data_IF_319257673583
#
_entry.id   IF_319257673583
#
_cell.length_a   1.000
_cell.length_b   1.000
_cell.length_c   1.000
_cell.angle_alpha   90.00
_cell.angle_beta   90.00
_cell.angle_gamma   90.00
#
_symmetry.space_group_name_H-M   'P 1'
#
loop_
_entity.id
_entity.type
_entity.pdbx_description
1 polymer ?
#
# COMPACT_ATOMS: atom_id res chain seq x y z
N UNK A 1 8.62 6.09 -11.04
CA UNK A 1 7.22 5.01 -10.20
C UNK A 1 7.29 3.76 -11.40
N UNK A 2 7.47 2.29 -10.08
CA UNK A 2 7.29 1.70 -10.79
C UNK A 2 6.07 1.10 -11.66
N UNK A 3 6.21 0.40 -12.98
CA UNK A 3 4.76 -0.09 -13.83
C UNK A 3 4.17 -1.38 -12.68
N UNK A 4 3.34 -0.72 -12.20
CA UNK A 4 2.73 -2.60 -11.55
C UNK A 4 1.39 -3.34 -12.53
N UNK A 5 1.19 -2.99 -13.57
CA UNK A 5 0.19 -3.45 -14.43
C UNK A 5 0.27 -4.40 -14.82
N UNK A 6 1.47 -5.30 -14.20
CA UNK A 6 1.42 -7.15 -14.79
C UNK A 6 0.99 -7.78 -13.04
N UNK A 7 0.22 -6.59 -11.83
CA UNK A 7 0.25 -6.92 -10.91
C UNK A 7 -0.36 -8.30 -10.91
N UNK A 8 -1.90 -8.58 -11.51
CA UNK A 8 -2.47 -9.59 -11.75
C UNK A 8 -2.27 -10.67 -12.23
N UNK A 9 -1.56 -10.44 -13.45
CA UNK A 9 -0.91 -11.72 -14.07
C UNK A 9 0.12 -12.35 -13.10
N UNK A 10 0.30 -11.84 -12.33
CA UNK A 10 1.53 -12.66 -11.50
C UNK A 10 1.27 -13.84 -11.12
N UNK A 11 2.25 -15.04 -10.93
CA UNK A 11 1.70 -16.62 -10.66
C UNK A 11 1.10 -16.73 -9.67
N UNK A 12 1.66 -15.85 -8.41
CA UNK A 12 1.64 -16.20 -6.69
C UNK A 12 -0.22 -15.24 -6.67
N UNK A 13 -0.88 -14.22 -7.65
CA UNK A 13 -1.50 -13.13 -7.65
C UNK A 13 -2.96 -14.38 -7.00
N UNK A 14 -3.07 -15.08 -7.90
CA UNK A 14 -4.36 -15.63 -7.63
C UNK A 14 -4.40 -16.91 -6.34
N UNK A 15 -3.66 -17.34 -6.20
CA UNK A 15 -3.36 -18.33 -4.82
C UNK A 15 -3.46 -17.04 -3.85
N UNK A 16 -2.68 -15.98 -3.47
CA UNK A 16 -2.88 -14.84 -2.46
C UNK A 16 -4.60 -14.36 -2.61
N UNK A 17 -5.34 -14.12 -3.59
CA UNK A 17 -6.24 -13.69 -3.64
C UNK A 17 -7.23 -14.72 -2.84
N UNK A 18 -7.17 -15.73 -3.19
CA UNK A 18 -8.16 -16.85 -2.55
C UNK A 18 -7.52 -17.10 -1.15
N UNK A 19 -6.51 -17.22 -0.39
CA UNK A 19 -5.76 -16.88 0.68
C UNK A 19 -6.73 -15.57 1.67
N UNK A 20 -6.68 -14.82 1.28
CA UNK A 20 -7.54 -13.34 0.95
C UNK A 20 -8.81 -13.15 1.69
N UNK A 21 -9.59 -14.02 0.38
CA UNK A 21 -11.32 -14.65 0.10
C UNK A 21 -11.62 -14.92 1.50
N UNK A 22 -10.73 -16.47 1.56
CA UNK A 22 -10.81 -17.16 3.31
C UNK A 22 -11.19 -15.83 4.31
N UNK A 23 -10.03 -15.06 4.17
CA UNK A 23 -10.31 -13.90 5.22
C UNK A 23 -11.56 -12.81 5.64
N UNK A 24 -12.39 -12.98 4.37
CA UNK A 24 -13.43 -12.04 4.08
C UNK A 24 -14.98 -13.36 4.12
N UNK A 25 -15.51 -12.52 5.31
CA UNK A 25 -16.98 -12.93 5.73
C UNK A 25 -17.85 -12.09 5.79
N UNK A 26 -19.53 -12.06 5.05
CA UNK A 26 -20.15 -11.11 4.85
C UNK A 26 -19.46 -9.48 4.74
N UNK A 27 -18.74 -9.58 3.84
CA UNK A 27 -18.15 -8.25 3.43
C UNK A 27 -17.13 -7.79 4.57
N UNK A 28 -16.90 -8.18 5.02
CA UNK A 28 -15.70 -7.99 6.08
C UNK A 28 -14.77 -9.09 6.25
N UNK A 29 -13.28 -8.60 5.85
CA UNK A 29 -12.06 -9.00 6.20
C UNK A 29 -11.21 -8.99 7.67
N UNK A 30 -10.55 -9.97 8.42
CA UNK A 30 -10.13 -10.32 8.87
C UNK A 30 -9.11 -8.98 9.24
N UNK A 31 -8.82 -8.19 10.57
CA UNK A 31 -8.11 -7.45 11.10
C UNK A 31 -6.71 -7.45 10.22
N UNK A 32 -6.53 -6.88 9.04
CA UNK A 32 -4.39 -6.87 8.63
C UNK A 32 -4.61 -7.81 7.65
N UNK A 33 -6.00 -8.27 6.71
CA UNK A 33 -5.94 -9.53 5.73
C UNK A 33 -4.75 -9.22 4.40
N UNK A 34 -4.94 -7.76 4.37
CA UNK A 34 -4.66 -6.69 3.15
C UNK A 34 -2.98 -7.20 3.30
N UNK A 35 -2.14 -7.48 4.76
CA UNK A 35 -0.92 -7.90 4.49
C UNK A 35 -0.50 -9.05 3.81
N UNK A 36 -1.44 -9.99 3.33
CA UNK A 36 -1.28 -11.32 2.10
C UNK A 36 -1.02 -10.81 0.86
N UNK A 37 -0.64 -9.80 0.70
CA UNK A 37 -0.31 -9.31 -0.64
C UNK A 37 0.30 -8.59 -0.80
N UNK A 38 2.01 -8.49 0.37
CA UNK A 38 2.89 -8.15 0.50
C UNK A 38 3.78 -8.73 -0.72
N UNK A 39 4.05 -9.88 -0.20
CA UNK A 39 4.91 -10.57 -1.26
C UNK A 39 4.53 -10.44 -2.36
N UNK A 40 3.49 -10.85 -3.12
CA UNK A 40 3.48 -10.31 -4.53
C UNK A 40 3.56 -8.61 -5.08
N UNK A 41 3.44 -7.92 -4.49
CA UNK A 41 3.53 -6.68 -4.39
C UNK A 41 5.16 -6.49 -4.67
N UNK A 42 5.93 -6.97 -3.64
CA UNK A 42 7.46 -7.05 -3.18
C UNK A 42 7.85 -7.39 -4.67
N UNK A 43 7.74 -8.35 -5.21
CA UNK A 43 8.20 -9.59 -6.08
C UNK A 43 7.66 -8.42 -7.46
N UNK A 44 6.86 -7.95 -7.66
CA UNK A 44 6.39 -7.25 -9.09
C UNK A 44 7.59 -5.59 -9.12
N UNK A 45 7.53 -5.47 -8.00
CA UNK A 45 8.20 -3.90 -7.80
C UNK A 45 9.72 -4.28 -7.61
N UNK A 46 10.79 -5.69 -7.39
CA UNK A 46 11.65 -5.90 -7.35
C UNK A 46 12.53 -5.52 -5.71
N UNK A 47 11.92 -6.01 -5.06
CA UNK A 47 12.08 -5.53 -3.72
C UNK A 47 12.25 -3.35 -3.94
N UNK A 48 11.59 -3.03 -4.69
CA UNK A 48 11.67 -1.99 -4.24
C UNK A 48 10.33 -0.90 -4.09
N UNK A 49 10.46 0.20 -3.53
CA UNK A 49 8.72 1.23 -3.80
C UNK A 49 8.28 2.00 -4.80
N UNK A 50 7.00 1.28 -5.06
CA UNK A 50 6.56 2.03 -6.64
C UNK A 50 7.02 3.47 -6.03
N UNK A 51 6.42 4.03 -4.93
CA UNK A 51 6.72 5.78 -5.50
C UNK A 51 7.62 6.32 -5.70
N UNK A 52 8.88 5.90 -4.57
CA UNK A 52 10.35 6.85 -4.21
C UNK A 52 11.32 5.40 -4.61
N UNK A 53 11.33 4.22 -4.93
CA UNK A 53 12.47 3.57 -5.32
C UNK A 53 13.41 2.96 -4.65
N UNK A 54 12.83 3.17 -3.54
CA UNK A 54 14.25 3.07 -2.63
C UNK A 54 14.17 1.20 -2.32
N UNK A 55 15.06 0.71 -2.16
CA UNK A 55 15.03 -0.79 -1.46
C UNK A 55 14.52 -0.60 -0.40
N UNK A 56 13.33 -2.08 -0.37
CA UNK A 56 12.40 -2.66 0.30
C UNK A 56 12.95 -3.72 1.33
N UNK A 57 14.27 -3.71 1.74
CA UNK A 57 15.40 -5.20 1.94
C UNK A 57 15.97 -4.84 3.45
N UNK A 58 15.17 -3.25 4.28
CA UNK A 58 16.37 -2.97 5.41
C UNK A 58 17.48 -2.41 5.60
N UNK A 59 17.71 -2.32 3.97
CA UNK A 59 19.20 -1.75 3.88
C UNK A 59 19.34 -0.50 3.72
N UNK A 60 17.99 0.49 3.34
CA UNK A 60 17.95 1.96 3.60
C UNK A 60 17.16 2.23 4.99
N UNK A 61 18.25 2.79 5.32
CA UNK A 61 18.65 3.54 6.79
C UNK A 61 18.12 5.26 6.71
N UNK A 62 17.49 5.73 7.88
CA UNK A 62 16.86 6.94 8.20
C UNK A 62 17.36 7.66 9.29
N UNK A 63 17.82 8.77 9.59
CA UNK A 63 17.68 9.34 10.72
C UNK A 63 16.60 9.97 11.39
N UNK A 64 15.69 9.91 12.54
CA UNK A 64 14.69 10.27 13.32
C UNK A 64 15.11 11.37 13.60
N UNK A 65 14.05 12.40 13.71
CA UNK A 65 14.47 13.82 14.49
C UNK A 65 15.22 14.08 16.28
N UNK A 66 15.01 12.54 16.70
CA UNK A 66 14.87 12.23 18.13
C UNK A 66 16.45 11.52 17.54
N UNK A 67 17.36 11.81 16.85
CA UNK A 67 18.31 11.18 16.81
C UNK A 67 18.38 9.27 16.30
N UNK A 68 17.20 8.70 16.40
CA UNK A 68 16.97 7.35 15.92
C UNK A 68 17.66 6.93 15.13
N UNK A 69 18.52 6.05 14.51
CA UNK A 69 18.31 5.43 13.19
C UNK A 69 17.25 4.12 13.08
N UNK A 70 16.63 4.28 12.06
CA UNK A 70 15.20 3.34 11.68
C UNK A 70 15.61 3.08 9.91
N UNK A 71 15.61 1.29 9.86
CA UNK A 71 15.26 0.96 8.69
C UNK A 71 13.71 1.17 8.35
N UNK A 72 13.88 1.90 7.08
CA UNK A 72 13.24 1.61 5.81
C UNK A 72 12.10 0.17 5.75
N UNK A 73 10.96 0.19 5.85
CA UNK A 73 10.29 -1.22 5.81
C UNK A 73 9.14 -1.26 4.79
N UNK A 74 9.02 -2.02 3.92
CA UNK A 74 8.12 -2.31 3.17
C UNK A 74 6.70 -2.37 3.94
N UNK A 75 6.01 -1.91 3.49
CA UNK A 75 4.31 -1.85 4.37
C UNK A 75 3.37 -1.83 2.91
N UNK A 76 2.10 -2.26 3.74
CA UNK A 76 1.21 -2.41 2.61
C UNK A 76 0.20 -1.66 3.22
N UNK A 77 -0.79 -0.96 2.54
CA UNK A 77 -2.21 -0.48 3.39
C UNK A 77 -2.87 -0.06 2.02
N UNK A 78 -4.23 0.80 2.75
CA UNK A 78 -5.07 0.95 1.65
C UNK A 78 -4.87 2.00 0.74
N UNK A 79 -5.04 2.10 -0.49
CA UNK A 79 -4.81 3.04 -1.68
C UNK A 79 -6.25 3.92 -1.23
N UNK A 80 -7.30 3.84 -1.58
CA UNK A 80 -8.40 4.38 -0.99
C UNK A 80 -8.47 4.39 0.47
N UNK A 81 -8.55 5.61 1.05
CA UNK A 81 -8.39 5.61 2.78
C UNK A 81 -10.02 4.52 3.04
N UNK A 82 -10.13 4.14 4.01
CA UNK A 82 -11.10 3.29 4.66
C UNK A 82 -12.32 3.92 5.23
N UNK A 83 -11.77 5.78 5.82
CA UNK A 83 -12.36 6.35 6.45
C UNK A 83 -13.51 6.89 5.19
N UNK A 84 -13.30 7.34 4.33
CA UNK A 84 -13.76 7.96 3.15
C UNK A 84 -14.42 6.59 2.08
N UNK A 85 -13.64 5.58 2.37
CA UNK A 85 -14.18 4.22 1.24
C UNK A 85 -14.82 3.35 1.26
N UNK A 86 -15.31 3.35 2.93
CA UNK A 86 -15.69 1.67 3.88
C UNK A 86 -16.08 0.85 2.89
N UNK A 87 -16.34 0.98 2.06
CA UNK A 87 -16.90 0.06 0.91
C UNK A 87 -15.87 -1.05 -0.05
N UNK A 88 -14.87 -0.32 0.14
CA UNK A 88 -13.04 -1.05 -0.33
C UNK A 88 -12.03 -0.91 0.48
N UNK A 89 -12.79 -1.28 1.75
CA UNK A 89 -11.70 -1.87 3.08
C UNK A 89 -11.39 -3.55 2.73
N UNK A 90 -12.10 -4.76 2.17
CA UNK A 90 -11.56 -5.63 1.54
C UNK A 90 -11.80 -5.58 0.15
N UNK A 91 -11.64 -4.77 -0.62
CA UNK A 91 -11.57 -5.20 -1.88
C UNK A 91 -10.22 -5.10 -2.47
N UNK A 92 -9.46 -6.55 -2.67
CA UNK A 92 -8.31 -6.68 -3.10
C UNK A 92 -7.32 -5.81 -4.27
N UNK A 93 -8.25 -4.87 -5.28
CA UNK A 93 -7.46 -4.16 -6.13
C UNK A 93 -7.37 -2.34 -5.35
N UNK A 94 -7.94 -2.59 -4.06
CA UNK A 94 -7.75 -1.28 -2.63
C UNK A 94 -5.95 -1.36 -2.10
N UNK A 95 -5.32 -2.16 -2.38
CA UNK A 95 -4.09 -2.12 -1.71
C UNK A 95 -3.08 -1.95 -2.17
N UNK A 96 -2.11 -0.63 -1.50
CA UNK A 96 -0.60 -0.49 -2.25
C UNK A 96 0.60 -0.73 -1.23
N UNK A 97 1.50 -0.99 -1.87
CA UNK A 97 2.50 -1.21 -1.35
C UNK A 97 3.47 0.07 -1.48
N UNK A 98 3.70 0.39 -0.30
CA UNK A 98 5.06 1.64 0.35
C UNK A 98 5.74 1.45 0.91
N UNK A 99 7.03 1.92 1.18
CA UNK A 99 8.08 2.10 2.48
C UNK A 99 7.35 2.96 3.24
N UNK A 100 8.11 2.70 4.45
CA UNK A 100 6.90 3.49 5.67
C UNK A 100 7.38 4.49 5.64
N UNK A 101 8.14 5.30 5.24
CA UNK A 101 8.16 6.84 4.96
C UNK A 101 6.98 7.39 3.62
N UNK A 102 6.98 6.67 2.63
CA UNK A 102 5.81 7.04 1.43
C UNK A 102 4.54 6.61 1.96
N UNK A 103 4.68 5.71 2.73
CA UNK A 103 3.11 5.33 3.54
C UNK A 103 2.76 6.29 5.19
N UNK A 104 3.74 6.70 5.66
CA UNK A 104 3.68 8.13 6.60
C UNK A 104 3.23 9.26 5.74
N UNK A 105 3.89 9.47 4.85
CA UNK A 105 3.48 10.96 3.97
C UNK A 105 2.21 10.90 3.01
N UNK A 106 1.65 9.46 2.93
CA UNK A 106 0.46 9.23 2.19
C UNK A 106 -0.71 9.67 3.33
N UNK A 107 -0.54 9.48 4.52
CA UNK A 107 -1.46 9.00 5.65
C UNK A 107 -1.72 10.54 5.97
N UNK A 108 -0.69 11.78 6.00
CA UNK A 108 -0.93 12.69 6.19
C UNK A 108 -1.62 13.48 4.97
N UNK A 109 -1.51 13.02 3.91
CA UNK A 109 -2.16 13.91 2.30
C UNK A 109 -3.81 13.42 2.61
N UNK A 110 -4.12 14.55 1.87
CA UNK A 110 -5.49 14.35 1.66
C UNK A 110 -6.14 13.73 0.43
N UNK A 111 -6.96 12.86 0.85
CA UNK A 111 -7.25 11.35 -0.19
C UNK A 111 -8.41 12.23 -0.93
N UNK A 112 -8.95 12.32 -2.68
CA UNK A 112 -8.06 11.83 -3.54
C UNK A 112 -6.68 13.03 -3.24
N UNK A 113 -5.45 12.10 -3.93
CA UNK A 113 -4.16 12.85 -3.73
C UNK A 113 -4.37 14.05 -4.66
N UNK A 114 -5.37 15.77 -4.23
CA UNK A 114 -5.99 16.68 -4.69
C UNK A 114 -3.93 17.34 -5.04
N UNK A 115 -4.38 17.89 -6.34
CA UNK A 115 -2.78 18.39 -6.88
C UNK A 115 -2.86 20.07 -5.64
N UNK A 116 -1.62 20.40 -5.05
CA UNK A 116 -1.70 21.15 -3.86
C UNK A 116 -2.07 22.46 -5.06
N UNK A 117 -3.56 22.90 -4.42
CA UNK A 117 -3.99 23.95 -5.17
C UNK A 117 -5.66 23.84 -5.89
N UNK A 118 -5.77 22.45 -6.04
CA UNK A 118 -7.27 22.06 -6.81
C UNK A 118 -8.24 22.87 -6.12
N UNK A 119 -8.81 23.84 -6.62
CA UNK A 119 -10.34 24.76 -6.07
C UNK A 119 -11.35 23.39 -6.09
N UNK A 120 -12.17 23.27 -4.77
CA UNK A 120 -12.83 22.43 -4.79
C UNK A 120 -14.23 23.29 -5.80
N UNK A 121 -14.51 22.31 -6.34
CA UNK A 121 -15.54 22.73 -7.42
C UNK A 121 -16.79 21.94 -6.32
N UNK A 122 -17.52 22.67 -5.89
CA UNK A 122 -18.35 23.02 -5.37
C UNK A 122 -19.68 22.45 -6.58
N UNK A 123 -20.54 21.79 -6.76
CA UNK A 123 -21.81 21.54 -7.36
C UNK A 123 -22.74 23.00 -7.03
#
# INVERSE_FOLDING_TARGET
MINMSSLYEHDNYQTTLESFEEQVTNGDCIYRAWGLFKTVHTDITKGKCPICECLLDNSVQRLTNSGNIFSIKATIDHYRPQEYYPFLKCEHTNYLLMCSDCNSMYKKSEFPLYPCGAIRWSE
#
